data_IF_623523078624
#
_entry.id   IF_623523078624
#
_cell.length_a   1.000
_cell.length_b   1.000
_cell.length_c   1.000
_cell.angle_alpha   90.00
_cell.angle_beta   90.00
_cell.angle_gamma   90.00
#
_symmetry.space_group_name_H-M   'P 1'
#
loop_
_entity.id
_entity.type
_entity.pdbx_description
1 polymer ?
#
# COMPACT_ATOMS: atom_id res chain seq x y z
N UNK A 1 33.61 40.46 16.33
CA UNK A 1 31.89 40.12 16.96
C UNK A 1 31.22 39.54 15.61
N UNK A 2 31.07 38.56 14.97
CA UNK A 2 30.66 37.89 13.56
C UNK A 2 28.87 38.38 14.16
N UNK A 3 28.45 38.98 13.39
CA UNK A 3 27.06 39.21 13.58
C UNK A 3 26.40 37.47 12.48
N UNK A 4 25.75 36.82 12.98
CA UNK A 4 24.56 35.59 12.47
C UNK A 4 23.43 36.61 12.28
N UNK A 5 23.88 36.08 10.63
CA UNK A 5 22.30 36.42 9.83
C UNK A 5 21.33 35.59 10.16
N UNK A 6 20.42 36.19 11.00
CA UNK A 6 18.87 35.35 10.98
C UNK A 6 18.57 34.28 9.37
N UNK A 7 18.10 33.34 9.36
CA UNK A 7 17.81 32.50 8.21
C UNK A 7 16.27 33.03 8.26
N UNK A 8 15.49 33.76 7.23
CA UNK A 8 14.27 33.70 7.26
C UNK A 8 13.66 32.73 7.50
N UNK A 9 13.08 32.20 7.71
CA UNK A 9 12.46 30.53 8.26
C UNK A 9 10.59 31.43 7.09
N UNK A 10 10.86 30.91 6.05
CA UNK A 10 9.97 31.10 5.23
C UNK A 10 8.63 30.34 5.62
N UNK A 11 7.89 31.11 6.43
CA UNK A 11 6.31 30.56 7.29
C UNK A 11 5.48 30.42 6.26
N UNK A 12 5.65 30.83 4.42
CA UNK A 12 4.54 30.67 3.36
C UNK A 12 3.67 29.58 3.53
N UNK A 13 2.50 29.58 4.02
CA UNK A 13 1.57 28.34 3.07
C UNK A 13 2.02 27.56 2.41
N UNK A 14 2.49 26.61 2.23
CA UNK A 14 2.67 25.96 0.76
C UNK A 14 1.82 26.19 -0.63
N UNK A 15 2.33 26.44 -1.53
CA UNK A 15 1.31 27.32 -2.58
C UNK A 15 0.34 26.31 -3.29
N UNK A 16 -0.36 25.98 -3.85
CA UNK A 16 -1.40 25.18 -4.22
C UNK A 16 -0.92 24.48 -5.55
N UNK A 17 -0.96 23.17 -5.45
CA UNK A 17 -0.47 22.34 -6.44
C UNK A 17 -0.40 22.62 -7.76
N UNK A 18 0.33 23.28 -8.82
CA UNK A 18 0.06 22.94 -10.20
C UNK A 18 0.31 22.00 -11.10
N UNK A 19 -1.01 21.62 -11.56
CA UNK A 19 -1.11 20.77 -13.20
C UNK A 19 -0.20 21.21 -14.16
N UNK A 20 1.01 20.47 -13.95
CA UNK A 20 2.14 20.77 -15.23
C UNK A 20 2.86 21.79 -15.23
N UNK A 21 3.85 22.09 -16.12
CA UNK A 21 4.83 23.10 -16.01
C UNK A 21 4.68 23.90 -17.64
N UNK A 22 4.64 25.11 -17.31
CA UNK A 22 4.96 26.14 -18.45
C UNK A 22 6.22 26.12 -19.17
N UNK A 23 5.76 25.74 -20.79
CA UNK A 23 6.71 26.05 -21.54
C UNK A 23 7.33 27.47 -21.83
N UNK A 24 8.80 27.00 -21.44
CA UNK A 24 9.83 28.32 -21.41
C UNK A 24 9.79 29.15 -22.36
N UNK A 25 9.55 30.50 -21.98
CA UNK A 25 9.25 31.59 -23.17
C UNK A 25 10.90 32.64 -22.89
N UNK A 26 11.15 32.75 -21.57
CA UNK A 26 12.27 33.77 -21.62
C UNK A 26 13.76 33.64 -20.90
N UNK A 27 14.22 34.71 -21.10
CA UNK A 27 15.65 34.18 -20.42
C UNK A 27 15.82 33.99 -18.95
N UNK A 28 16.50 32.95 -18.71
CA UNK A 28 16.61 32.38 -17.42
C UNK A 28 16.70 33.39 -16.26
N UNK A 29 16.11 34.09 -15.27
CA UNK A 29 16.65 34.41 -13.84
C UNK A 29 17.32 33.30 -13.12
N UNK A 30 18.75 33.00 -13.01
CA UNK A 30 18.73 32.30 -12.01
C UNK A 30 17.92 32.15 -10.47
N UNK A 31 17.14 31.15 -10.52
CA UNK A 31 16.48 31.28 -9.33
C UNK A 31 15.22 31.75 -8.80
N UNK A 32 13.91 31.85 -10.55
CA UNK A 32 12.89 32.10 -10.71
C UNK A 32 12.05 30.62 -10.16
N UNK A 33 12.20 30.46 -8.99
CA UNK A 33 10.79 29.51 -8.81
C UNK A 33 10.13 28.49 -9.89
N UNK A 34 11.00 27.52 -10.30
CA UNK A 34 10.98 26.05 -11.07
C UNK A 34 10.22 25.53 -9.99
N UNK A 35 9.43 25.10 -9.99
CA UNK A 35 8.39 24.12 -8.83
C UNK A 35 8.32 22.95 -9.87
N UNK A 36 9.34 21.57 -9.51
CA UNK A 36 8.97 20.50 -9.96
C UNK A 36 7.77 19.87 -10.15
N UNK A 37 7.10 19.27 -11.20
CA UNK A 37 5.76 18.50 -10.84
C UNK A 37 5.99 17.67 -9.90
N UNK A 38 5.31 17.35 -8.71
CA UNK A 38 5.48 16.01 -8.11
C UNK A 38 5.07 15.01 -8.72
N UNK A 39 5.47 14.21 -9.50
CA UNK A 39 4.93 12.36 -9.67
C UNK A 39 4.61 12.03 -8.79
N UNK A 40 4.53 11.67 -8.07
CA UNK A 40 3.69 10.93 -6.61
C UNK A 40 2.89 11.43 -5.69
N UNK A 41 2.04 10.55 -5.47
CA UNK A 41 1.08 11.00 -4.51
C UNK A 41 1.21 9.88 -3.11
N UNK A 42 1.67 9.65 -2.16
CA UNK A 42 1.73 9.08 -0.63
C UNK A 42 1.13 9.67 0.60
N UNK A 43 0.30 8.63 1.11
CA UNK A 43 -0.78 8.29 1.78
C UNK A 43 -0.34 7.02 2.37
N UNK A 44 -0.68 7.23 4.30
CA UNK A 44 -1.03 6.19 4.61
C UNK A 44 -2.58 5.45 4.94
N UNK A 45 -2.58 4.24 4.97
CA UNK A 45 -4.22 3.82 5.50
C UNK A 45 -4.27 2.71 6.13
N UNK A 46 -5.39 2.57 7.03
CA UNK A 46 -5.10 1.43 7.61
C UNK A 46 -6.30 -0.14 7.56
N UNK A 47 -5.77 -0.73 7.09
CA UNK A 47 -7.16 -2.20 6.23
C UNK A 47 -8.10 -2.20 7.93
N UNK A 48 -9.33 -2.31 7.48
CA UNK A 48 -10.65 -2.29 8.08
C UNK A 48 -10.44 -4.45 8.04
N UNK A 49 -11.88 -4.15 8.83
CA UNK A 49 -11.83 -5.75 9.50
C UNK A 49 -12.42 -6.79 8.42
N UNK A 50 -12.21 -6.06 6.68
CA UNK A 50 -12.23 -6.65 5.44
C UNK A 50 -10.98 -6.81 5.00
N UNK A 51 -10.05 -6.71 5.75
CA UNK A 51 -8.42 -6.21 5.18
C UNK A 51 -8.31 -5.27 3.73
N UNK A 52 -9.55 -4.61 3.98
CA UNK A 52 -9.39 -3.43 2.82
C UNK A 52 -8.84 -2.23 3.40
N UNK A 53 -8.98 -0.89 2.73
CA UNK A 53 -8.65 0.55 2.85
C UNK A 53 -8.98 1.32 1.66
N UNK A 54 -9.70 2.34 1.36
CA UNK A 54 -9.90 3.02 0.33
C UNK A 54 -9.00 4.52 0.20
N UNK A 55 -8.11 4.39 -0.37
CA UNK A 55 -7.04 5.63 -0.26
C UNK A 55 -7.37 6.50 -1.44
N UNK A 56 -7.79 7.87 -0.67
CA UNK A 56 -7.50 9.43 -1.62
C UNK A 56 -6.21 9.61 -2.31
N UNK A 57 -6.15 9.90 -3.47
CA UNK A 57 -4.31 10.33 -3.69
C UNK A 57 -4.53 11.69 -3.63
N UNK A 58 -3.20 12.76 -2.64
CA UNK A 58 -3.29 13.88 -3.02
C UNK A 58 -3.33 14.75 -4.06
N UNK A 59 -3.04 13.99 -5.31
CA UNK A 59 -3.19 14.66 -6.45
C UNK A 59 -3.96 13.47 -7.46
N UNK A 60 -4.19 14.09 -9.04
CA UNK A 60 -5.17 13.52 -9.78
C UNK A 60 -4.20 12.68 -10.96
N UNK A 61 -4.07 11.60 -11.17
CA UNK A 61 -3.48 10.82 -12.13
C UNK A 61 -4.54 10.71 -13.88
N UNK A 62 -3.70 11.11 -15.34
CA UNK A 62 -4.70 10.74 -16.40
C UNK A 62 -4.77 9.48 -16.42
N UNK A 63 -3.27 8.89 -16.43
CA UNK A 63 -3.30 7.13 -16.80
C UNK A 63 -3.15 6.12 -14.91
N UNK A 64 -3.49 5.45 -15.47
CA UNK A 64 -3.53 4.77 -13.94
C UNK A 64 -1.96 4.34 -13.60
N UNK A 65 -1.74 5.05 -12.44
CA UNK A 65 -0.24 5.43 -11.92
C UNK A 65 0.74 3.94 -11.30
N UNK A 66 1.24 4.04 -11.41
CA UNK A 66 1.90 2.64 -10.50
C UNK A 66 1.85 2.83 -9.24
N UNK A 67 1.81 1.41 -8.08
CA UNK A 67 1.74 1.86 -7.20
C UNK A 67 2.81 1.20 -6.33
N UNK A 68 3.07 1.61 -5.08
CA UNK A 68 3.89 0.82 -4.27
C UNK A 68 3.33 1.06 -3.11
N UNK A 69 3.09 -1.02 -2.29
CA UNK A 69 2.66 -0.72 -1.28
C UNK A 69 3.29 -1.89 -0.07
N UNK A 70 3.73 -0.57 1.24
CA UNK A 70 4.47 -1.18 2.41
C UNK A 70 4.18 -0.89 3.24
N UNK A 71 3.93 -2.73 4.19
CA UNK A 71 3.40 -2.18 5.59
C UNK A 71 4.43 -1.61 5.95
N UNK A 72 3.82 -0.39 7.51
CA UNK A 72 4.68 0.69 7.73
C UNK A 72 4.78 0.27 9.68
N UNK A 73 3.62 -1.05 10.42
CA UNK A 73 3.43 -0.88 11.24
C UNK A 73 5.24 -1.68 11.79
N UNK A 74 5.29 -1.41 13.28
CA UNK A 74 6.70 -1.95 13.75
C UNK A 74 6.55 -2.99 14.96
N UNK A 75 4.72 -3.07 14.93
CA UNK A 75 4.30 -4.05 15.99
C UNK A 75 3.50 -5.14 14.95
N UNK A 76 4.43 -5.56 13.62
CA UNK A 76 3.93 -6.03 12.68
C UNK A 76 3.42 -7.57 13.13
N UNK A 77 2.49 -8.34 13.17
CA UNK A 77 2.00 -9.95 13.29
C UNK A 77 3.41 -10.37 12.65
N UNK A 78 3.67 -11.56 13.18
CA UNK A 78 4.71 -12.43 12.92
C UNK A 78 4.57 -13.28 11.81
N UNK A 79 3.05 -13.04 11.32
CA UNK A 79 2.98 -13.47 9.77
C UNK A 79 3.17 -12.66 8.91
N UNK A 80 3.38 -12.68 7.39
CA UNK A 80 3.92 -11.71 6.56
C UNK A 80 2.29 -11.16 6.27
N UNK A 81 2.56 -9.95 5.55
CA UNK A 81 1.43 -9.01 5.19
C UNK A 81 1.56 -9.37 3.70
N UNK A 82 0.75 -10.02 2.77
CA UNK A 82 0.43 -9.32 1.22
C UNK A 82 -0.52 -8.29 0.76
N UNK A 83 -0.16 -7.52 0.37
CA UNK A 83 -0.88 -6.28 -0.22
C UNK A 83 -1.03 -6.25 -1.40
N UNK A 84 -2.25 -5.73 -1.84
CA UNK A 84 -2.39 -5.36 -3.15
C UNK A 84 -3.21 -4.19 -3.78
N UNK A 85 -3.86 -3.96 -5.23
CA UNK A 85 -4.68 -2.64 -5.16
C UNK A 85 -5.86 -3.73 -5.72
N UNK A 86 -6.62 -3.47 -5.27
CA UNK A 86 -8.29 -3.81 -5.81
C UNK A 86 -9.22 -3.46 -6.43
N UNK A 87 -9.50 -2.32 -6.30
CA UNK A 87 -10.49 -1.41 -7.19
C UNK A 87 -9.87 0.46 -7.46
N UNK A 88 -9.61 0.75 -8.75
CA UNK A 88 -9.43 2.27 -8.88
C UNK A 88 -10.43 3.43 -9.07
N UNK A 89 -10.05 4.41 -7.93
CA UNK A 89 -11.17 5.80 -8.07
C UNK A 89 -11.17 6.28 -9.67
N UNK A 90 -11.98 6.58 -9.76
CA UNK A 90 -11.80 7.68 -10.71
C UNK A 90 -12.78 8.89 -10.64
N UNK A 91 -12.92 10.61 -10.74
CA UNK A 91 -13.46 11.33 -11.00
C UNK A 91 -14.65 11.31 -12.17
N UNK A 92 -15.50 12.16 -11.94
CA UNK A 92 -16.44 12.71 -13.78
C UNK A 92 -15.27 12.77 -14.93
N UNK A 93 -14.56 13.40 -14.41
CA UNK A 93 -13.51 13.84 -15.74
C UNK A 93 -12.53 12.30 -15.77
N UNK A 94 -12.56 11.35 -15.22
CA UNK A 94 -12.28 10.11 -15.63
C UNK A 94 -10.68 9.58 -15.31
N UNK A 95 -9.89 10.88 -14.65
CA UNK A 95 -8.95 11.23 -13.66
C UNK A 95 -9.17 10.11 -12.68
N UNK A 96 -7.63 9.28 -12.38
CA UNK A 96 -7.26 8.42 -11.01
C UNK A 96 -7.28 9.57 -10.10
N UNK A 97 -7.81 9.15 -9.03
CA UNK A 97 -8.04 9.69 -7.54
C UNK A 97 -8.14 9.13 -6.28
N UNK A 98 -7.51 7.65 -6.47
CA UNK A 98 -7.84 7.08 -5.59
C UNK A 98 -7.61 5.61 -5.74
N UNK A 99 -7.40 4.50 -5.11
CA UNK A 99 -7.11 3.26 -4.90
C UNK A 99 -7.59 2.68 -3.95
N UNK A 100 -8.79 1.45 -3.81
CA UNK A 100 -8.89 0.25 -2.86
C UNK A 100 -7.47 -0.76 -2.69
N UNK A 101 -7.20 -0.65 -1.77
CA UNK A 101 -6.36 -1.62 -1.34
C UNK A 101 -6.34 -2.61 -0.47
N UNK A 102 -5.88 -3.81 -0.82
CA UNK A 102 -6.67 -5.05 0.10
C UNK A 102 -5.06 -5.47 0.73
N UNK A 103 -5.02 -6.11 2.18
CA UNK A 103 -3.93 -6.77 2.29
C UNK A 103 -4.81 -8.49 2.84
N UNK A 104 -3.91 -9.12 3.12
CA UNK A 104 -4.35 -10.56 3.54
C UNK A 104 -3.36 -11.09 4.59
N UNK A 105 -3.27 -11.30 5.68
CA UNK A 105 -2.01 -12.38 6.20
C UNK A 105 -1.75 -13.17 6.07
N UNK A 106 -0.66 -14.31 5.98
CA UNK A 106 -0.17 -15.04 5.96
C UNK A 106 -1.37 -16.46 6.88
N UNK A 107 -2.13 -17.16 6.70
CA UNK A 107 -2.35 -17.96 7.68
C UNK A 107 -0.84 -18.88 8.61
N UNK A 108 -1.23 -19.36 9.72
CA UNK A 108 -0.59 -20.28 10.55
C UNK A 108 -0.87 -21.83 10.07
N UNK A 109 -0.07 -22.64 9.62
CA UNK A 109 -0.16 -23.99 9.46
C UNK A 109 -1.18 -24.63 10.27
N UNK A 110 -2.52 -25.17 10.11
CA UNK A 110 -3.26 -26.20 11.40
C UNK A 110 -2.36 -27.29 12.27
N UNK A 111 -2.43 -27.08 13.15
CA UNK A 111 -1.81 -28.19 13.93
C UNK A 111 -1.77 -29.51 13.69
N UNK A 112 -0.99 -30.40 13.22
CA UNK A 112 -1.59 -31.57 13.18
C UNK A 112 -0.87 -32.73 14.04
N UNK A 113 -1.72 -33.03 14.88
CA UNK A 113 -1.07 -34.07 16.08
C UNK A 113 -0.99 -35.13 15.97
N UNK A 114 0.13 -35.76 15.77
CA UNK A 114 0.40 -37.25 15.37
C UNK A 114 -0.07 -37.77 16.13
N UNK A 115 -0.32 -39.53 15.76
CA UNK A 115 -0.90 -40.09 16.30
C UNK A 115 -0.21 -41.22 16.74
N UNK A 116 -0.11 -41.48 17.94
CA UNK A 116 1.44 -42.84 18.10
C UNK A 116 0.71 -43.47 19.00
N UNK A 117 0.93 -45.20 18.19
CA UNK A 117 0.86 -46.23 18.66
C UNK A 117 0.82 -47.51 17.84
N UNK A 118 1.17 -48.93 18.05
CA UNK A 118 1.25 -49.47 17.55
C UNK A 118 0.50 -50.87 16.96
N UNK A 119 -0.51 -50.66 17.28
CA UNK A 119 -1.41 -51.97 18.06
C UNK A 119 -2.96 -51.64 17.42
N UNK A 120 -3.27 -50.03 16.67
CA UNK A 120 -4.79 -49.58 15.99
C UNK A 120 -4.30 -49.14 14.77
N UNK A 121 -3.45 -49.33 14.09
CA UNK A 121 -2.79 -49.09 12.70
C UNK A 121 -3.80 -48.92 11.55
N UNK A 122 -4.79 -49.17 11.45
CA UNK A 122 -5.89 -49.30 10.71
C UNK A 122 -6.77 -47.91 11.21
N UNK A 123 -7.31 -48.28 12.67
CA UNK A 123 -8.31 -47.53 12.54
C UNK A 123 -7.78 -45.73 13.08
N UNK A 124 -6.20 -46.18 13.97
CA UNK A 124 -5.85 -44.43 14.21
C UNK A 124 -5.04 -44.18 12.36
N UNK A 125 -4.55 -44.85 11.64
CA UNK A 125 -4.18 -44.26 10.27
C UNK A 125 -5.63 -43.08 9.90
N UNK A 126 -6.65 -44.24 9.94
CA UNK A 126 -7.70 -43.89 9.25
C UNK A 126 -8.44 -42.62 10.11
N UNK A 127 -8.28 -42.52 11.45
CA UNK A 127 -8.38 -41.06 12.39
C UNK A 127 -7.46 -39.91 12.02
N UNK A 128 -6.33 -39.96 11.70
CA UNK A 128 -4.93 -39.56 11.88
C UNK A 128 -5.48 -38.95 10.33
N UNK A 129 -5.89 -39.84 9.30
CA UNK A 129 -5.95 -38.96 7.45
C UNK A 129 -6.72 -38.38 7.60
N UNK A 130 -7.95 -38.79 8.59
CA UNK A 130 -9.40 -37.68 8.36
C UNK A 130 -9.41 -36.28 9.50
N UNK A 131 -7.91 -36.47 10.17
CA UNK A 131 -7.92 -34.96 11.30
C UNK A 131 -6.78 -34.19 10.10
N UNK A 132 -5.77 -34.71 9.48
CA UNK A 132 -5.63 -33.85 7.98
C UNK A 132 -6.40 -33.40 7.33
N UNK A 133 -7.01 -34.35 6.59
CA UNK A 133 -8.05 -33.83 5.27
C UNK A 133 -8.82 -32.60 6.35
N UNK A 134 -9.44 -33.34 6.98
CA UNK A 134 -10.55 -31.86 7.95
C UNK A 134 -9.65 -30.65 8.14
N UNK A 135 -8.71 -30.48 8.74
CA UNK A 135 -7.77 -29.64 9.27
C UNK A 135 -7.56 -28.59 7.99
N UNK A 136 -7.10 -29.31 6.90
CA UNK A 136 -6.64 -29.30 5.65
C UNK A 136 -7.30 -28.32 4.22
N UNK A 137 -9.23 -29.12 4.83
CA UNK A 137 -10.05 -28.34 4.31
C UNK A 137 -10.20 -27.27 3.89
N UNK A 138 -10.55 -26.59 3.19
CA UNK A 138 -10.44 -25.03 3.09
C UNK A 138 -9.13 -24.10 3.66
N UNK A 139 -7.86 -24.44 3.77
CA UNK A 139 -7.19 -23.81 4.64
C UNK A 139 -6.83 -22.95 3.39
N UNK A 140 -6.80 -21.94 3.12
CA UNK A 140 -6.61 -20.66 2.76
C UNK A 140 -5.53 -19.73 3.18
N UNK A 141 -3.83 -19.93 2.96
CA UNK A 141 -2.77 -19.37 2.80
C UNK A 141 -2.76 -18.54 3.50
N UNK A 142 -3.51 -17.91 2.38
CA UNK A 142 -3.76 -15.81 2.24
C UNK A 142 -5.41 -15.62 3.10
N UNK A 143 -6.08 -16.20 4.72
CA UNK A 143 -7.05 -15.65 4.77
C UNK A 143 -6.52 -15.31 5.84
N UNK A 144 -5.50 -14.95 6.24
CA UNK A 144 -5.10 -14.29 7.75
C UNK A 144 -5.79 -12.90 7.79
N UNK A 145 -6.86 -12.98 8.88
CA UNK A 145 -6.87 -11.61 9.60
C UNK A 145 -5.69 -10.22 8.94
N UNK A 146 -6.25 -9.41 8.71
CA UNK A 146 -4.99 -7.98 8.09
C UNK A 146 -5.82 -6.42 8.83
N UNK A 147 -6.67 -7.22 9.51
CA UNK A 147 -7.46 -5.70 10.33
C UNK A 147 -6.21 -4.69 11.25
N UNK A 148 -6.29 -3.54 10.54
CA UNK A 148 -5.56 -2.65 11.98
C UNK A 148 -4.12 -2.30 11.52
N UNK A 149 -3.50 -3.29 10.03
CA UNK A 149 -2.10 -3.00 9.48
C UNK A 149 -1.95 -1.61 8.46
N UNK A 150 -1.37 -1.40 9.08
CA UNK A 150 -0.50 0.43 8.35
C UNK A 150 -0.05 0.18 6.99
N UNK A 151 -0.71 0.72 6.18
CA UNK A 151 0.20 0.57 4.89
C UNK A 151 0.76 2.00 4.56
N UNK A 152 1.75 2.16 3.85
CA UNK A 152 2.30 2.69 3.20
C UNK A 152 1.81 3.07 1.42
N UNK A 153 1.31 3.73 1.12
CA UNK A 153 0.12 3.79 -0.32
C UNK A 153 0.84 4.88 -1.25
N UNK A 154 1.96 4.54 -2.10
CA UNK A 154 2.77 5.59 -2.77
C UNK A 154 2.31 5.33 -4.35
N UNK A 155 1.68 6.23 -5.04
CA UNK A 155 0.86 5.95 -5.93
C UNK A 155 2.00 7.06 -7.00
N UNK A 156 2.63 6.26 -7.90
CA UNK A 156 3.51 7.28 -8.92
C UNK A 156 2.89 7.33 -10.41
N UNK A 157 3.41 8.61 -11.29
CA UNK A 157 2.94 8.84 -13.09
C UNK A 157 4.21 8.14 -13.68
N UNK A 158 3.54 7.71 -14.94
CA UNK A 158 5.04 7.28 -15.66
C UNK A 158 4.87 8.60 -16.21
N UNK A 159 6.57 8.49 -16.62
CA UNK A 159 7.24 9.75 -17.06
C UNK A 159 7.25 9.74 -18.57
N UNK A 160 6.87 8.53 -18.85
CA UNK A 160 6.73 8.34 -20.35
C UNK A 160 5.39 9.08 -21.06
N UNK A 161 4.32 9.25 -19.96
CA UNK A 161 2.86 9.70 -21.37
C UNK A 161 2.75 11.37 -20.31
N UNK A 162 2.72 12.09 -21.84
CA UNK A 162 2.83 13.63 -21.38
C UNK A 162 1.28 14.03 -20.51
N UNK A 163 1.68 15.08 -19.36
CA UNK A 163 0.71 15.39 -19.14
C UNK A 163 -0.90 16.16 -19.68
N UNK A 164 -1.85 15.36 -20.55
CA UNK A 164 -2.42 15.91 -21.48
C UNK A 164 -3.08 17.06 -20.56
#
# INVERSE_FOLDING_TARGET
>A
MASIASALIDTGTPAPEKTGGAGGSQAMAQGAGHQHPRLTSTTYATLDGTGQATVTFSRTFVNKPGLNLTETDATASTQPLVLRGLAWQRDSNGLYTGVTIQGQRAQLMPAITPLSGALTLVTQVVAGVNAIVTALTNYNVFAGNAAGATVSVIAVARSDVSAA
#
